data_IF_656380680140
#
_entry.id   IF_656380680140
#
_cell.length_a   1.000
_cell.length_b   1.000
_cell.length_c   1.000
_cell.angle_alpha   90.00
_cell.angle_beta   90.00
_cell.angle_gamma   90.00
#
_symmetry.space_group_name_H-M   'P 1'
#
loop_
_entity.id
_entity.type
_entity.pdbx_description
1 polymer ?
#
# COMPACT_ATOMS: atom_id res chain seq x y z
N UNK A 1 -32.80 -69.14 31.48
CA UNK A 1 -32.94 -67.64 31.17
C UNK A 1 -31.57 -67.10 32.21
N UNK A 2 -30.49 -66.45 31.79
CA UNK A 2 -29.29 -66.74 31.85
C UNK A 2 -29.12 -65.26 31.68
N UNK A 3 -29.27 -64.07 32.69
CA UNK A 3 -28.88 -62.86 32.32
C UNK A 3 -27.30 -62.71 32.59
N UNK A 4 -26.44 -62.00 31.75
CA UNK A 4 -25.38 -61.93 31.95
C UNK A 4 -24.95 -59.97 31.70
N UNK A 5 -24.83 -59.87 33.08
CA UNK A 5 -24.32 -58.23 32.80
C UNK A 5 -22.24 -58.31 32.78
N UNK A 6 -23.02 -57.53 31.55
CA UNK A 6 -21.60 -56.99 31.47
C UNK A 6 -21.13 -55.24 32.16
N UNK A 7 -19.47 -55.13 32.71
CA UNK A 7 -20.05 -53.86 33.10
C UNK A 7 -19.00 -53.40 32.25
N UNK A 8 -19.90 -52.03 32.07
CA UNK A 8 -19.56 -51.10 31.04
C UNK A 8 -18.67 -49.93 31.70
N UNK A 9 -17.17 -50.66 31.76
CA UNK A 9 -16.01 -49.71 32.16
C UNK A 9 -15.86 -47.79 31.73
N UNK A 10 -16.57 -47.31 31.97
CA UNK A 10 -16.64 -46.15 31.58
C UNK A 10 -15.21 -45.65 31.70
N UNK A 11 -14.57 -45.36 31.22
CA UNK A 11 -12.97 -44.54 30.93
C UNK A 11 -13.68 -43.12 30.97
N UNK A 12 -13.53 -42.75 31.70
CA UNK A 12 -13.54 -40.92 32.32
C UNK A 12 -12.28 -41.05 31.63
N UNK A 13 -12.03 -40.30 30.14
CA UNK A 13 -11.35 -39.70 29.91
C UNK A 13 -11.35 -38.18 30.99
N UNK A 14 -10.45 -38.13 31.54
CA UNK A 14 -9.97 -36.82 32.24
C UNK A 14 -9.22 -36.44 31.13
N UNK A 15 -9.77 -35.56 30.18
CA UNK A 15 -9.30 -34.79 29.55
C UNK A 15 -9.35 -33.28 30.19
N UNK A 16 -8.05 -33.90 30.86
CA UNK A 16 -7.27 -32.03 31.34
C UNK A 16 -7.33 -31.37 30.33
N UNK A 17 -8.20 -30.10 30.69
CA UNK A 17 -8.77 -28.95 29.50
C UNK A 17 -7.19 -28.38 30.48
N UNK A 18 -5.90 -28.87 29.08
CA UNK A 18 -4.92 -27.58 29.57
C UNK A 18 -5.18 -26.35 29.36
N UNK A 19 -5.17 -26.02 30.47
CA UNK A 19 -6.05 -24.40 30.85
C UNK A 19 -4.57 -23.26 29.61
N UNK A 20 -4.97 -22.47 28.73
CA UNK A 20 -3.74 -22.77 27.93
C UNK A 20 -3.24 -21.71 29.13
N UNK A 21 -1.95 -21.56 28.93
CA UNK A 21 -0.80 -20.77 29.62
C UNK A 21 -0.77 -19.19 28.86
N UNK A 22 -2.02 -18.49 28.53
CA UNK A 22 -1.88 -17.42 28.00
C UNK A 22 -2.29 -16.22 28.88
N UNK A 23 -1.99 -16.19 30.15
CA UNK A 23 -1.79 -14.93 31.22
C UNK A 23 -0.51 -15.08 32.11
N UNK A 24 -0.02 -13.85 32.01
CA UNK A 24 1.27 -13.50 33.08
C UNK A 24 0.60 -12.79 33.68
N UNK A 25 0.59 -13.00 34.72
CA UNK A 25 0.22 -12.17 36.53
C UNK A 25 1.23 -12.07 37.47
N UNK A 26 0.74 -11.23 38.21
CA UNK A 26 2.42 -10.69 39.10
C UNK A 26 2.68 -12.18 40.00
N UNK A 27 2.03 -12.97 40.56
CA UNK A 27 2.27 -14.42 40.98
C UNK A 27 2.70 -15.57 39.69
N UNK A 28 3.24 -15.25 38.82
CA UNK A 28 3.23 -16.03 37.52
C UNK A 28 4.02 -15.37 36.59
N UNK A 29 5.30 -14.88 36.44
CA UNK A 29 6.48 -14.43 35.94
C UNK A 29 6.57 -15.02 34.87
N UNK A 30 6.99 -14.98 34.03
CA UNK A 30 7.51 -15.34 33.03
C UNK A 30 8.90 -15.29 32.49
N UNK A 31 9.93 -16.44 32.87
CA UNK A 31 11.00 -16.08 32.61
C UNK A 31 11.78 -17.15 31.21
N UNK A 32 13.24 -17.12 31.30
CA UNK A 32 13.81 -18.00 30.46
C UNK A 32 13.41 -19.50 30.49
N UNK A 33 13.56 -19.93 29.03
CA UNK A 33 13.08 -21.35 28.99
C UNK A 33 11.14 -21.58 29.29
N UNK A 34 10.24 -20.40 29.56
CA UNK A 34 8.86 -20.95 29.74
C UNK A 34 8.11 -19.87 28.57
N UNK A 35 6.92 -19.91 28.02
CA UNK A 35 6.69 -19.05 26.93
C UNK A 35 5.37 -19.41 27.61
N UNK A 36 4.51 -17.80 27.00
CA UNK A 36 2.92 -18.03 27.29
C UNK A 36 2.40 -18.16 25.96
N UNK A 37 1.32 -18.59 25.79
CA UNK A 37 0.51 -19.55 24.14
C UNK A 37 -0.96 -18.88 24.39
N UNK A 38 -1.15 -18.28 23.08
CA UNK A 38 -2.52 -17.40 23.27
C UNK A 38 -3.10 -19.18 22.83
N UNK A 39 -4.64 -18.52 23.57
CA UNK A 39 -5.65 -19.89 23.56
C UNK A 39 -5.69 -20.20 22.34
N UNK A 40 -5.27 -20.55 20.94
CA UNK A 40 -5.40 -20.93 19.90
C UNK A 40 -4.16 -21.68 19.34
N UNK A 41 -3.46 -21.38 20.10
CA UNK A 41 -1.99 -22.13 19.93
C UNK A 41 -1.24 -21.43 18.92
N UNK A 42 -1.65 -20.64 18.14
CA UNK A 42 -1.04 -20.05 17.26
C UNK A 42 0.07 -18.67 16.96
N UNK A 43 -0.01 -17.91 18.66
CA UNK A 43 0.89 -17.61 18.55
C UNK A 43 1.73 -17.36 20.13
N UNK A 44 3.05 -17.16 20.69
CA UNK A 44 4.00 -17.19 22.04
C UNK A 44 4.90 -16.62 21.94
N UNK A 45 4.37 -15.96 23.07
CA UNK A 45 5.51 -14.86 23.72
C UNK A 45 6.29 -15.97 25.08
N UNK A 46 7.96 -15.46 24.29
CA UNK A 46 8.60 -15.59 25.63
C UNK A 46 10.16 -15.19 25.16
N UNK A 47 11.01 -15.54 25.41
CA UNK A 47 12.38 -15.49 25.46
C UNK A 47 13.26 -16.26 23.96
N UNK A 48 13.98 -15.41 22.84
CA UNK A 48 14.73 -16.12 21.94
C UNK A 48 16.21 -15.84 21.83
N UNK A 49 16.78 -15.90 21.31
CA UNK A 49 17.63 -15.90 20.17
C UNK A 49 18.13 -15.91 19.01
N UNK A 50 18.14 -14.65 17.86
CA UNK A 50 17.88 -15.13 16.63
C UNK A 50 19.27 -16.27 15.95
N UNK A 51 19.95 -16.55 16.57
CA UNK A 51 21.14 -17.59 16.11
C UNK A 51 21.58 -18.44 17.62
N UNK A 52 21.79 -19.45 17.30
CA UNK A 52 22.38 -20.53 18.27
C UNK A 52 23.53 -19.79 19.07
N UNK A 53 24.58 -18.81 17.78
CA UNK A 53 26.02 -18.34 18.25
C UNK A 53 25.81 -17.29 18.28
N UNK A 54 24.32 -16.48 18.91
CA UNK A 54 24.50 -15.01 19.28
C UNK A 54 24.29 -15.08 20.96
N UNK A 55 24.87 -14.35 21.38
CA UNK A 55 24.85 -14.01 22.60
C UNK A 55 23.80 -13.28 23.56
N UNK A 56 22.87 -12.27 22.56
CA UNK A 56 21.76 -10.95 22.53
C UNK A 56 20.06 -12.21 22.99
N UNK A 57 20.28 -11.62 23.63
CA UNK A 57 18.32 -12.66 23.94
C UNK A 57 17.39 -11.88 24.03
N UNK A 58 16.57 -11.95 23.73
CA UNK A 58 15.33 -11.03 23.21
C UNK A 58 14.30 -11.83 23.81
N UNK A 59 12.71 -10.53 24.27
CA UNK A 59 11.69 -11.27 24.64
C UNK A 59 10.88 -10.88 23.27
N UNK A 60 10.34 -11.79 22.81
CA UNK A 60 9.32 -11.58 21.58
C UNK A 60 8.10 -12.51 21.58
N UNK A 61 7.37 -12.00 20.57
CA UNK A 61 6.25 -12.97 19.96
C UNK A 61 6.32 -13.51 18.42
N UNK A 62 5.82 -14.26 18.36
CA UNK A 62 6.27 -15.67 17.45
C UNK A 62 5.08 -16.18 16.66
N UNK A 63 4.80 -16.93 15.59
CA UNK A 63 4.16 -17.91 14.95
C UNK A 63 4.91 -18.92 15.79
N UNK A 64 3.52 -19.90 16.77
CA UNK A 64 3.91 -21.04 17.54
C UNK A 64 3.80 -22.31 17.09
N UNK A 65 2.39 -22.68 16.16
CA UNK A 65 1.85 -23.47 15.30
C UNK A 65 2.91 -23.89 13.97
N UNK A 66 3.90 -22.59 13.80
CA UNK A 66 4.19 -22.85 12.55
C UNK A 66 5.82 -24.15 12.37
N UNK A 67 5.95 -24.33 11.80
CA UNK A 67 7.20 -25.48 11.64
C UNK A 67 8.32 -24.68 11.13
N UNK A 68 9.62 -24.69 11.13
CA UNK A 68 10.85 -24.10 11.44
C UNK A 68 11.53 -23.17 11.83
N UNK A 69 12.11 -22.40 11.34
CA UNK A 69 12.72 -21.51 12.04
C UNK A 69 11.54 -20.47 12.83
N UNK A 70 11.94 -20.09 14.15
CA UNK A 70 10.75 -18.94 14.14
C UNK A 70 10.66 -17.82 13.81
N UNK A 71 9.28 -17.62 13.60
CA UNK A 71 8.89 -16.20 12.50
C UNK A 71 8.47 -15.18 13.49
N UNK A 72 9.54 -14.69 14.18
CA UNK A 72 9.08 -13.60 15.02
C UNK A 72 8.76 -12.19 14.19
N UNK A 73 7.36 -12.00 14.77
CA UNK A 73 6.25 -10.77 14.81
C UNK A 73 6.53 -9.16 15.49
N UNK A 74 6.64 -9.28 16.97
CA UNK A 74 6.96 -8.61 17.71
C UNK A 74 8.30 -8.49 18.99
N UNK A 75 9.06 -7.90 19.28
CA UNK A 75 10.19 -7.72 19.83
C UNK A 75 9.91 -6.80 21.00
N UNK A 76 10.14 -6.24 22.52
CA UNK A 76 10.33 -5.66 23.31
C UNK A 76 11.25 -4.75 23.36
N UNK A 77 12.47 -5.97 24.03
CA UNK A 77 14.16 -5.36 23.82
C UNK A 77 14.92 -5.14 22.93
N UNK A 78 14.33 -4.64 22.10
CA UNK A 78 15.09 -5.22 20.61
C UNK A 78 16.24 -4.43 20.45
N UNK A 79 16.32 -3.04 21.02
CA UNK A 79 17.69 -1.87 21.05
C UNK A 79 18.33 -2.24 22.67
N UNK A 80 17.64 -2.97 23.29
CA UNK A 80 18.51 -3.45 25.13
C UNK A 80 18.70 -4.92 25.34
N UNK A 81 19.13 -5.86 24.29
CA UNK A 81 19.04 -7.34 23.96
C UNK A 81 19.83 -7.38 25.87
N UNK A 82 19.69 -8.96 26.29
CA UNK A 82 19.80 -9.36 27.47
C UNK A 82 21.22 -10.34 27.20
N UNK A 83 22.41 -10.56 27.99
CA UNK A 83 23.40 -11.10 27.31
C UNK A 83 23.33 -12.84 28.27
N UNK A 84 22.54 -12.90 29.89
CA UNK A 84 22.20 -14.06 29.93
C UNK A 84 20.88 -14.31 29.92
N UNK A 85 20.12 -15.00 29.44
CA UNK A 85 18.82 -15.14 29.16
C UNK A 85 18.43 -15.50 30.91
N UNK A 86 19.21 -16.50 31.58
CA UNK A 86 18.22 -17.03 32.84
C UNK A 86 18.37 -15.88 33.94
N UNK A 87 18.89 -14.90 32.88
CA UNK A 87 18.76 -13.91 34.23
C UNK A 87 17.99 -12.65 34.04
N UNK A 88 16.95 -12.94 32.93
CA UNK A 88 15.60 -12.13 32.14
C UNK A 88 14.02 -12.66 32.60
N UNK A 89 13.65 -11.55 33.34
CA UNK A 89 12.15 -11.70 33.97
C UNK A 89 11.38 -10.88 33.63
N UNK A 90 10.36 -11.14 33.18
CA UNK A 90 9.06 -10.43 32.59
C UNK A 90 7.84 -10.60 33.37
N UNK A 91 7.47 -9.14 34.77
CA UNK A 91 6.92 -9.33 35.19
C UNK A 91 5.35 -8.34 34.96
N UNK A 92 4.55 -8.60 35.78
CA UNK A 92 2.96 -7.53 35.84
C UNK A 92 3.73 -6.66 37.40
N UNK A 93 3.84 -5.60 37.56
CA UNK A 93 4.14 -5.14 38.66
C UNK A 93 2.74 -4.29 39.52
N UNK A 94 2.57 -4.24 40.44
CA UNK A 94 1.81 -3.37 41.36
C UNK A 94 1.07 -2.10 40.46
N UNK A 95 1.96 -1.41 40.29
CA UNK A 95 1.32 -0.22 39.37
C UNK A 95 1.40 -0.35 38.25
N UNK A 96 0.44 -1.44 37.47
CA UNK A 96 0.27 -1.65 36.12
C UNK A 96 0.84 -1.59 35.19
N UNK A 97 1.80 -1.98 35.19
CA UNK A 97 3.00 -1.87 34.12
C UNK A 97 3.56 -3.62 34.25
N UNK A 98 4.23 -3.96 32.75
CA UNK A 98 5.06 -4.80 32.15
C UNK A 98 6.55 -4.09 32.33
N UNK A 99 7.47 -5.08 32.81
CA UNK A 99 8.92 -4.59 33.54
C UNK A 99 9.37 -5.84 33.41
N UNK A 100 10.26 -5.92 32.18
CA UNK A 100 11.17 -7.01 31.75
C UNK A 100 12.89 -6.12 32.81
N UNK A 101 13.31 -6.91 33.71
CA UNK A 101 14.47 -6.96 34.35
C UNK A 101 15.31 -8.12 34.46
N UNK A 102 16.72 -7.68 35.00
CA UNK A 102 17.51 -8.65 34.66
C UNK A 102 17.69 -9.17 36.67
N UNK A 103 18.82 -10.33 36.21
CA UNK A 103 18.61 -10.60 38.07
C UNK A 103 19.22 -9.72 39.41
N UNK A 104 19.56 -8.62 38.98
CA UNK A 104 20.15 -7.42 39.59
C UNK A 104 19.04 -6.50 39.70
N UNK A 105 17.48 -6.66 39.30
CA UNK A 105 16.37 -5.84 39.46
C UNK A 105 16.70 -4.31 38.75
N UNK A 106 17.72 -4.29 37.38
CA UNK A 106 17.77 -3.63 36.75
C UNK A 106 16.29 -3.86 35.72
N UNK A 107 16.41 -2.64 35.26
CA UNK A 107 14.93 -2.80 34.01
C UNK A 107 15.59 -2.63 32.80
N UNK A 108 15.11 -3.42 31.92
CA UNK A 108 15.81 -3.21 30.76
C UNK A 108 14.58 -3.02 29.84
N UNK A 109 13.54 -3.00 30.10
CA UNK A 109 12.36 -2.50 29.08
C UNK A 109 11.26 -2.21 30.47
N UNK A 110 10.47 -1.45 30.15
CA UNK A 110 8.89 -1.46 31.11
C UNK A 110 8.05 -0.59 29.65
N UNK A 111 7.08 -1.21 30.11
CA UNK A 111 5.82 -0.26 29.58
C UNK A 111 5.53 1.32 29.98
N UNK A 112 5.04 2.10 28.92
CA UNK A 112 4.85 3.64 29.39
C UNK A 112 3.49 3.56 29.83
N UNK A 113 3.13 3.16 31.22
CA UNK A 113 1.23 3.13 31.20
C UNK A 113 1.24 4.83 31.79
N UNK A 114 -0.06 5.02 31.11
CA UNK A 114 -0.33 6.72 31.34
C UNK A 114 -1.57 6.62 32.15
N UNK A 115 -1.97 5.86 33.26
CA UNK A 115 -3.34 5.50 34.27
C UNK A 115 -2.30 6.19 35.34
N UNK A 116 -2.40 6.97 35.68
CA UNK A 116 -2.27 7.71 37.22
C UNK A 116 -2.28 7.15 38.67
N UNK A 117 -3.50 6.59 38.62
CA UNK A 117 -4.34 5.60 39.35
C UNK A 117 -3.57 3.91 39.34
N UNK A 118 -3.44 3.67 40.28
CA UNK A 118 -2.94 2.07 40.82
C UNK A 118 -3.75 1.13 40.30
N UNK A 119 -3.93 0.18 39.62
CA UNK A 119 -5.14 -0.79 39.39
C UNK A 119 -4.78 -1.81 39.75
N UNK A 120 -5.40 -1.99 41.57
CA UNK A 120 -4.78 -3.78 41.74
C UNK A 120 -5.08 -4.66 40.64
N UNK A 121 -4.43 -6.44 40.69
CA UNK A 121 -5.04 -7.04 40.13
C UNK A 121 -4.92 -7.20 38.46
N UNK A 122 -4.23 -6.29 37.92
CA UNK A 122 -3.56 -6.21 36.70
C UNK A 122 -3.39 -7.61 36.13
N UNK A 123 -3.42 -7.98 34.87
CA UNK A 123 -2.40 -9.05 34.11
C UNK A 123 -2.44 -9.00 33.03
N UNK A 124 -1.32 -9.73 31.86
CA UNK A 124 -1.19 -9.12 30.70
C UNK A 124 -1.73 -10.50 30.33
N UNK A 125 -2.01 -10.69 28.69
CA UNK A 125 -2.86 -11.79 27.83
C UNK A 125 -2.40 -11.58 26.43
N UNK A 126 -1.98 -12.94 26.26
CA UNK A 126 -1.71 -13.13 24.62
C UNK A 126 -2.69 -13.44 23.98
N UNK A 127 -3.60 -13.10 23.28
CA UNK A 127 -4.37 -12.66 22.52
C UNK A 127 -4.47 -14.00 20.94
N UNK A 128 -5.21 -14.23 20.50
CA UNK A 128 -5.19 -15.02 19.36
C UNK A 128 -4.94 -14.07 17.65
N UNK A 129 -5.02 -13.10 18.18
CA UNK A 129 -4.85 -11.77 17.13
C UNK A 129 -2.93 -12.15 17.42
N UNK A 130 -2.21 -12.39 17.92
CA UNK A 130 -1.36 -11.82 18.42
C UNK A 130 -1.20 -10.67 19.23
N UNK A 131 -1.73 -9.93 19.64
CA UNK A 131 -1.81 -8.77 20.05
C UNK A 131 -1.61 -9.44 21.94
N UNK A 132 -0.24 -8.52 22.50
CA UNK A 132 0.13 -9.08 23.73
C UNK A 132 -0.53 -7.68 24.50
N UNK A 133 -1.68 -8.08 25.47
CA UNK A 133 -2.50 -6.95 26.11
C UNK A 133 -2.22 -6.85 27.92
N UNK A 134 -2.10 -5.51 28.28
CA UNK A 134 -2.06 -5.26 29.87
C UNK A 134 -3.40 -5.08 29.97
N UNK A 135 -4.11 -5.67 30.55
CA UNK A 135 -5.46 -5.66 31.05
C UNK A 135 -6.10 -5.33 32.72
N UNK A 136 -6.95 -4.45 32.63
CA UNK A 136 -7.34 -4.28 34.51
C UNK A 136 -8.39 -5.09 34.71
N UNK A 137 -8.79 -5.81 35.91
CA UNK A 137 -9.54 -6.43 36.49
C UNK A 137 -11.24 -6.42 35.75
N UNK A 138 -11.43 -5.13 35.46
CA UNK A 138 -12.72 -4.83 34.75
C UNK A 138 -12.98 -4.43 33.25
N UNK A 139 -11.74 -5.56 32.59
CA UNK A 139 -11.64 -5.25 31.10
C UNK A 139 -11.08 -4.31 30.36
N UNK A 140 -10.54 -3.29 30.66
CA UNK A 140 -10.06 -2.16 29.70
C UNK A 140 -8.90 -2.24 29.77
N UNK A 141 -8.31 -2.00 27.91
CA UNK A 141 -7.18 -2.56 27.97
C UNK A 141 -5.84 -0.97 28.98
N UNK A 142 -4.90 -1.50 28.90
CA UNK A 142 -4.12 -0.10 29.84
C UNK A 142 -3.04 0.09 29.22
N UNK A 143 -2.23 -1.02 27.95
CA UNK A 143 -1.27 -1.46 27.00
C UNK A 143 -1.74 -2.31 26.02
N UNK A 144 -0.79 -1.97 25.28
CA UNK A 144 -1.21 -3.04 24.05
C UNK A 144 -0.05 -3.25 23.26
N UNK A 145 0.48 -4.54 22.54
CA UNK A 145 1.76 -4.65 21.59
C UNK A 145 1.45 -4.21 20.28
N UNK A 146 0.18 -3.83 20.03
CA UNK A 146 -0.07 -3.30 18.65
C UNK A 146 -0.03 -1.96 18.57
N UNK A 147 -0.15 -1.49 19.72
CA UNK A 147 0.23 0.20 19.57
C UNK A 147 2.12 0.86 19.44
N UNK A 148 2.73 -0.60 19.62
CA UNK A 148 4.34 -0.45 20.03
C UNK A 148 4.34 -1.47 18.50
N UNK A 149 4.34 -1.20 17.39
CA UNK A 149 4.70 -2.23 16.36
C UNK A 149 6.88 -2.52 16.16
N UNK A 150 6.95 -3.55 15.62
CA UNK A 150 8.31 -3.81 15.22
C UNK A 150 8.38 -3.35 14.00
N UNK A 151 8.51 -4.50 13.17
CA UNK A 151 8.88 -4.54 11.86
C UNK A 151 7.47 -5.23 10.83
N UNK A 152 6.60 -5.61 11.92
CA UNK A 152 5.52 -6.32 11.22
C UNK A 152 4.24 -6.31 11.74
N UNK A 153 3.18 -5.97 10.81
CA UNK A 153 2.06 -5.83 10.72
C UNK A 153 1.34 -7.14 10.39
N UNK A 154 0.16 -7.52 11.44
CA UNK A 154 -0.67 -8.39 11.55
C UNK A 154 -2.36 -8.58 10.99
N UNK A 155 -2.52 -9.42 10.65
CA UNK A 155 -4.52 -9.15 10.26
C UNK A 155 -5.10 -8.60 11.81
N UNK A 156 -6.03 -7.64 11.63
CA UNK A 156 -6.57 -7.26 12.65
C UNK A 156 -6.03 -6.26 13.25
N UNK A 157 -5.04 -5.51 13.15
CA UNK A 157 -4.05 -4.87 13.81
C UNK A 157 -4.36 -3.09 13.18
N UNK A 158 -4.37 -2.63 13.82
CA UNK A 158 -5.23 -0.85 13.94
C UNK A 158 -4.01 -0.35 13.87
N UNK A 159 -3.08 -0.14 12.48
CA UNK A 159 -2.02 0.82 12.95
C UNK A 159 -2.26 2.43 12.87
N UNK A 160 -1.93 3.12 13.92
CA UNK A 160 -2.23 4.81 13.64
C UNK A 160 -1.15 5.11 12.88
N UNK A 161 -0.69 5.45 12.03
CA UNK A 161 0.16 6.19 11.37
C UNK A 161 0.20 7.81 11.52
N UNK A 162 -0.49 7.80 11.33
CA UNK A 162 -0.81 9.90 11.79
C UNK A 162 -1.83 10.46 12.43
N UNK A 163 -1.64 11.50 12.88
CA UNK A 163 -2.93 12.11 14.11
C UNK A 163 -3.00 13.71 13.60
N UNK A 164 -3.86 14.12 13.13
CA UNK A 164 -3.64 15.89 12.72
C UNK A 164 -2.78 15.71 12.05
N UNK A 165 -2.35 14.94 11.23
CA UNK A 165 -1.07 15.41 10.40
C UNK A 165 0.28 15.41 11.05
N UNK A 166 0.29 14.71 12.43
CA UNK A 166 1.76 14.21 13.24
C UNK A 166 2.04 12.71 12.67
N UNK A 167 3.23 12.60 12.49
CA UNK A 167 3.68 10.87 12.59
C UNK A 167 3.44 10.71 13.99
N UNK A 168 2.73 9.44 14.01
CA UNK A 168 2.33 8.71 15.55
C UNK A 168 3.15 7.37 15.11
N UNK A 169 3.00 6.25 14.42
CA UNK A 169 3.22 5.03 14.39
C UNK A 169 4.12 5.03 12.96
N UNK A 170 5.48 4.11 13.40
CA UNK A 170 6.35 3.31 12.41
C UNK A 170 7.03 2.03 12.47
N UNK A 171 6.90 1.34 11.55
CA UNK A 171 7.37 0.32 11.93
C UNK A 171 9.01 0.52 11.23
N UNK A 172 9.91 -0.53 11.93
CA UNK A 172 11.45 -0.51 11.95
C UNK A 172 12.00 -1.49 11.48
N UNK A 173 12.68 -1.56 10.60
CA UNK A 173 13.42 -2.61 10.09
C UNK A 173 14.09 -3.45 11.15
N UNK A 174 14.51 -4.71 11.21
CA UNK A 174 15.65 -5.05 11.94
C UNK A 174 16.76 -5.08 10.85
N UNK A 175 17.96 -4.37 12.03
CA UNK A 175 19.09 -3.92 11.56
C UNK A 175 20.00 -5.20 10.61
N UNK A 176 19.31 -6.46 10.32
CA UNK A 176 20.13 -7.86 9.79
C UNK A 176 19.23 -8.90 10.08
N UNK A 177 19.15 -9.68 9.00
CA UNK A 177 18.20 -10.73 9.32
C UNK A 177 18.72 -11.76 10.49
N UNK A 178 19.48 -11.14 11.55
CA UNK A 178 20.22 -11.96 12.81
C UNK A 178 20.40 -11.12 14.09
N UNK A 179 19.75 -9.55 13.64
CA UNK A 179 19.54 -8.57 14.75
C UNK A 179 18.66 -7.96 14.29
N UNK A 180 17.64 -8.04 15.51
CA UNK A 180 16.53 -7.09 15.64
C UNK A 180 16.29 -5.69 16.06
N UNK A 181 17.52 -5.52 16.61
CA UNK A 181 17.68 -4.01 16.94
C UNK A 181 17.24 -3.45 15.79
N UNK A 182 16.84 -2.04 15.95
CA UNK A 182 16.57 -0.96 15.14
C UNK A 182 17.66 -0.29 13.80
N UNK A 183 17.04 -0.98 12.72
CA UNK A 183 17.56 -0.87 11.40
C UNK A 183 17.61 0.62 10.87
N UNK A 184 18.12 0.95 9.96
CA UNK A 184 18.29 1.90 8.72
C UNK A 184 16.91 2.35 8.26
N UNK A 185 16.01 1.27 8.03
CA UNK A 185 14.61 1.12 6.98
C UNK A 185 13.39 1.62 8.17
N UNK A 186 12.93 2.49 8.00
CA UNK A 186 11.10 2.15 8.73
C UNK A 186 10.22 2.91 7.84
N UNK A 187 8.92 2.71 7.93
CA UNK A 187 7.74 2.83 6.92
C UNK A 187 6.58 3.88 7.95
N UNK A 188 6.59 4.70 7.42
CA UNK A 188 5.76 5.56 8.52
C UNK A 188 5.25 6.71 7.38
N UNK A 189 3.87 7.38 8.28
CA UNK A 189 3.56 8.84 7.42
C UNK A 189 4.11 9.50 7.33
N UNK A 190 4.29 10.45 5.58
CA UNK A 190 5.38 12.02 5.57
C UNK A 190 4.57 13.11 6.36
N UNK A 191 5.52 13.37 7.28
CA UNK A 191 5.44 14.55 8.34
C UNK A 191 5.40 15.73 8.05
N UNK A 192 5.67 16.04 6.28
CA UNK A 192 5.95 17.13 5.95
C UNK A 192 4.93 17.55 5.13
N UNK A 193 3.67 16.54 4.77
CA UNK A 193 2.66 16.80 3.75
C UNK A 193 0.96 16.46 4.49
N UNK A 194 0.35 17.36 4.34
CA UNK A 194 -1.30 17.64 5.37
C UNK A 194 -1.85 16.71 4.48
N UNK A 195 -1.60 15.75 3.62
CA UNK A 195 -2.19 14.62 2.97
C UNK A 195 -1.25 13.50 3.48
N UNK A 196 -2.27 12.38 4.16
CA UNK A 196 -1.79 11.16 4.64
C UNK A 196 -1.21 10.33 3.53
N UNK A 197 0.41 10.21 2.91
CA UNK A 197 1.16 8.94 2.52
C UNK A 197 2.00 8.27 3.05
N UNK A 198 2.11 6.99 2.98
CA UNK A 198 3.50 6.15 3.74
C UNK A 198 4.36 6.46 2.75
N UNK A 199 5.43 5.84 3.64
CA UNK A 199 6.91 6.34 3.05
C UNK A 199 7.89 5.55 3.74
N UNK A 200 8.31 4.61 2.64
CA UNK A 200 9.56 4.02 3.49
C UNK A 200 10.87 4.98 3.18
N UNK A 201 11.25 5.30 4.72
CA UNK A 201 12.24 5.52 4.58
C UNK A 201 13.64 5.06 4.70
N UNK A 202 14.77 5.64 4.51
CA UNK A 202 16.29 5.13 4.27
C UNK A 202 17.04 6.08 5.74
N UNK A 203 16.61 6.09 6.61
CA UNK A 203 16.95 6.93 7.99
C UNK A 203 16.19 8.09 7.74
N UNK A 204 16.73 9.23 7.52
CA UNK A 204 15.77 10.47 7.16
C UNK A 204 15.24 10.77 5.49
N UNK A 205 15.91 9.87 4.52
CA UNK A 205 15.54 10.40 2.90
C UNK A 205 14.38 9.25 2.37
N UNK A 206 13.41 10.01 1.78
CA UNK A 206 12.86 9.08 0.76
C UNK A 206 13.30 7.43 0.67
N UNK A 207 13.01 6.78 0.51
CA UNK A 207 13.75 5.89 -0.13
C UNK A 207 12.39 5.40 -1.27
N UNK A 208 11.40 4.96 -0.63
CA UNK A 208 10.11 4.41 -1.65
C UNK A 208 8.82 4.81 -1.13
N UNK A 209 8.30 5.87 -1.62
CA UNK A 209 6.89 6.35 -1.63
C UNK A 209 5.46 5.69 -2.46
N UNK A 210 5.01 5.66 -1.45
CA UNK A 210 3.21 4.35 -1.85
C UNK A 210 2.44 5.81 -2.68
N UNK A 211 1.57 4.85 -3.86
CA UNK A 211 0.96 5.95 -4.44
C UNK A 211 -0.34 6.75 -3.38
N UNK A 212 -0.71 7.96 -3.67
CA UNK A 212 -1.46 8.17 -2.76
C UNK A 212 -2.99 7.76 -2.69
N UNK A 213 -3.08 6.86 -1.19
CA UNK A 213 -4.30 6.00 -1.45
C UNK A 213 -5.53 6.92 -0.93
N UNK A 214 -5.78 6.00 -1.85
CA UNK A 214 -7.74 6.43 -2.40
C UNK A 214 -8.27 5.22 -1.40
N UNK A 215 -9.35 5.78 -0.86
CA UNK A 215 -9.83 4.68 0.41
C UNK A 215 -10.20 2.77 -0.05
N UNK A 216 -9.79 2.68 -1.74
CA UNK A 216 -9.83 1.57 -2.86
C UNK A 216 -8.36 0.91 -2.76
N UNK A 217 -7.38 1.50 -2.09
CA UNK A 217 -6.11 1.70 -2.50
C UNK A 217 -5.26 0.59 -2.28
N UNK A 218 -5.72 -0.86 -2.75
CA UNK A 218 -5.01 -1.87 -2.75
C UNK A 218 -3.15 -1.65 -2.98
N UNK A 219 -2.39 -1.76 -1.47
CA UNK A 219 -0.52 -0.94 -1.78
C UNK A 219 -0.30 -2.66 -1.95
N UNK A 220 -0.93 -3.83 -1.91
CA UNK A 220 -0.38 -5.07 -2.20
C UNK A 220 -1.56 -5.92 -3.42
N UNK A 221 -1.52 -5.72 -4.53
CA UNK A 221 -2.53 -6.26 -5.37
C UNK A 221 -1.64 -7.94 -5.91
N UNK A 222 -2.40 -8.97 -5.20
CA UNK A 222 -1.93 -10.15 -5.59
C UNK A 222 -3.70 -11.29 -5.84
N UNK A 223 -3.63 -11.63 -6.87
CA UNK A 223 -4.46 -13.49 -7.15
C UNK A 223 -3.77 -14.15 -6.14
N UNK A 224 -4.75 -14.49 -4.94
CA UNK A 224 -4.55 -15.62 -4.56
C UNK A 224 -4.26 -17.30 -5.45
N UNK A 225 -3.23 -18.05 -5.11
CA UNK A 225 -3.17 -19.66 -5.28
C UNK A 225 -3.74 -20.36 -4.70
N UNK A 226 -4.89 -19.90 -4.08
CA UNK A 226 -5.91 -20.81 -2.97
C UNK A 226 -7.46 -19.52 -2.90
N UNK A 227 -8.27 -20.53 -3.65
CA UNK A 227 -9.39 -19.99 -4.00
C UNK A 227 -10.47 -19.30 -3.00
N UNK A 228 -9.97 -18.86 -1.83
CA UNK A 228 -11.05 -18.38 -0.97
C UNK A 228 -10.64 -17.41 0.35
N UNK A 229 -9.30 -16.73 0.26
CA UNK A 229 -9.25 -15.86 1.19
C UNK A 229 -9.49 -14.16 0.10
N UNK A 230 -10.29 -13.38 0.76
CA UNK A 230 -9.93 -11.79 0.10
C UNK A 230 -9.26 -11.40 1.93
N UNK A 231 -8.57 -10.66 1.39
CA UNK A 231 -7.90 -9.39 2.44
C UNK A 231 -8.18 -8.44 2.30
N UNK A 232 -8.76 -7.89 2.82
CA UNK A 232 -9.85 -6.85 2.98
C UNK A 232 -8.54 -5.84 3.44
N UNK A 233 -8.29 -4.65 2.56
CA UNK A 233 -7.43 -3.74 3.24
C UNK A 233 -7.99 -2.54 3.35
N UNK A 234 -8.16 -1.65 4.70
CA UNK A 234 -8.94 -0.70 4.93
C UNK A 234 -8.04 0.73 5.35
N UNK A 235 -7.60 1.37 4.29
CA UNK A 235 -6.98 2.56 5.09
C UNK A 235 -7.93 3.46 5.04
N UNK A 236 -8.34 4.21 5.96
CA UNK A 236 -9.38 5.29 6.84
C UNK A 236 -8.52 6.39 7.32
N UNK A 237 -9.18 7.65 6.64
CA UNK A 237 -8.97 9.27 7.73
C UNK A 237 -9.99 8.93 8.04
N UNK A 238 -10.15 8.83 9.43
CA UNK A 238 -11.64 9.23 9.86
C UNK A 238 -11.72 10.82 10.19
N UNK A 239 -13.23 10.98 10.53
CA UNK A 239 -13.45 12.65 10.68
C UNK A 239 -12.77 12.99 11.90
N UNK A 240 -11.74 12.68 12.70
CA UNK A 240 -10.99 13.28 13.51
C UNK A 240 -9.77 13.31 13.26
N UNK A 241 -9.32 13.00 12.29
CA UNK A 241 -8.21 13.39 11.81
C UNK A 241 -6.99 12.26 11.98
N UNK A 242 -8.03 10.42 12.37
CA UNK A 242 -6.40 9.66 12.67
C UNK A 242 -6.59 9.13 11.33
N UNK A 243 -5.27 8.67 10.59
CA UNK A 243 -5.01 8.25 9.29
C UNK A 243 -4.20 6.43 9.98
N UNK A 244 -5.20 5.90 9.94
CA UNK A 244 -4.78 4.07 10.52
C UNK A 244 -5.04 3.26 9.00
N UNK A 245 -3.86 2.07 9.15
CA UNK A 245 -4.03 1.30 8.37
C UNK A 245 -4.23 0.00 9.01
N UNK A 246 -5.08 -0.97 8.70
CA UNK A 246 -5.75 -2.25 8.78
C UNK A 246 -6.08 -3.13 7.62
N UNK A 247 -5.34 -4.22 7.90
CA UNK A 247 -6.18 -5.18 6.54
C UNK A 247 -6.30 -7.03 7.52
N UNK A 248 -7.84 -7.54 6.77
CA UNK A 248 -8.28 -8.00 7.50
C UNK A 248 -8.00 -9.78 6.98
N UNK A 249 -8.03 -10.82 7.40
CA UNK A 249 -8.50 -12.40 6.16
C UNK A 249 -9.13 -12.85 6.60
N UNK A 250 -9.92 -13.46 5.50
CA UNK A 250 -10.83 -14.39 5.70
C UNK A 250 -10.79 -15.46 6.70
N UNK A 251 -11.87 -15.96 7.19
CA UNK A 251 -11.63 -16.85 8.52
C UNK A 251 -11.16 -18.89 7.61
N UNK A 252 -10.02 -19.36 8.01
CA UNK A 252 -9.14 -20.34 7.92
C UNK A 252 -8.52 -20.06 6.71
N UNK A 253 -8.31 -18.76 6.08
CA UNK A 253 -7.29 -18.39 5.44
C UNK A 253 -5.37 -18.25 6.03
N UNK A 254 -4.59 -18.67 5.45
CA UNK A 254 -3.52 -19.38 5.74
C UNK A 254 -3.03 -17.65 6.27
N UNK A 255 -1.42 -17.84 7.59
CA UNK A 255 -1.38 -17.14 8.39
C UNK A 255 -0.51 -15.97 7.19
N UNK A 256 -0.85 -14.52 7.80
CA UNK A 256 -0.12 -13.65 6.22
C UNK A 256 0.09 -12.35 7.31
N UNK A 257 1.10 -12.05 6.87
CA UNK A 257 1.99 -10.82 7.86
C UNK A 257 2.02 -9.90 6.60
N UNK A 258 2.18 -8.57 7.01
CA UNK A 258 3.35 -7.67 6.36
C UNK A 258 4.20 -7.26 6.96
N UNK A 259 5.60 -7.08 6.49
CA UNK A 259 7.08 -7.28 7.29
C UNK A 259 7.38 -6.03 6.55
N UNK A 260 8.46 -5.08 6.99
CA UNK A 260 9.48 -4.39 6.61
C UNK A 260 10.84 -4.66 6.58
N UNK A 261 11.47 -5.50 5.63
CA UNK A 261 12.73 -6.32 5.82
C UNK A 261 13.67 -4.95 5.61
N UNK A 262 14.92 -5.79 6.21
CA UNK A 262 15.92 -5.12 6.76
C UNK A 262 16.96 -4.33 5.49
N UNK A 263 16.20 -4.69 4.03
CA UNK A 263 16.75 -4.30 3.15
C UNK A 263 15.73 -3.16 2.30
N UNK A 264 14.68 -3.05 3.22
CA UNK A 264 13.96 -1.99 3.32
C UNK A 264 12.93 -2.48 2.03
N UNK A 265 12.49 -3.07 1.95
CA UNK A 265 11.47 -3.51 1.00
C UNK A 265 10.16 -3.98 2.21
N UNK A 266 8.99 -3.69 1.74
CA UNK A 266 7.78 -4.25 2.64
C UNK A 266 7.19 -5.28 1.89
N UNK A 267 7.18 -6.14 2.05
CA UNK A 267 6.85 -7.62 1.87
C UNK A 267 5.55 -8.14 2.31
N UNK A 268 4.75 -8.59 1.55
CA UNK A 268 3.49 -8.91 1.81
C UNK A 268 3.39 -10.95 1.96
N UNK A 269 3.84 -11.32 2.91
CA UNK A 269 3.65 -12.87 2.86
C UNK A 269 2.75 -13.66 3.18
N UNK A 270 2.55 -14.80 2.83
CA UNK A 270 1.24 -15.87 3.27
C UNK A 270 1.77 -17.17 3.41
N UNK A 271 1.88 -17.56 4.51
CA UNK A 271 2.36 -18.80 4.82
C UNK A 271 1.97 -20.13 3.93
N UNK A 272 3.11 -20.69 3.37
CA UNK A 272 2.05 -22.04 2.85
C UNK A 272 2.55 -23.33 3.28
N UNK A 273 1.79 -24.14 3.29
CA UNK A 273 1.71 -25.19 4.03
C UNK A 273 2.45 -26.77 3.11
N UNK A 274 2.38 -26.51 2.29
CA UNK A 274 2.99 -27.34 1.22
C UNK A 274 4.70 -27.46 1.05
N UNK A 275 4.75 -26.08 1.39
CA UNK A 275 6.54 -25.93 1.23
C UNK A 275 6.94 -25.35 2.46
N UNK A 276 6.33 -25.62 3.76
CA UNK A 276 6.59 -24.96 4.95
C UNK A 276 7.13 -24.06 5.07
N UNK A 277 6.78 -22.98 4.10
CA UNK A 277 7.60 -21.72 4.38
C UNK A 277 6.46 -20.11 3.69
N UNK A 278 7.50 -19.08 3.90
CA UNK A 278 6.56 -17.85 3.95
C UNK A 278 6.54 -17.65 2.37
N UNK A 279 5.39 -17.23 1.39
CA UNK A 279 5.39 -17.06 0.51
C UNK A 279 5.05 -15.77 -0.24
N UNK A 280 6.29 -15.08 -1.35
CA UNK A 280 5.48 -13.24 -1.10
C UNK A 280 4.42 -13.35 -2.61
N UNK A 281 3.66 -12.86 -1.85
CA UNK A 281 2.32 -12.25 -2.34
C UNK A 281 2.61 -11.40 -3.16
N UNK A 282 3.43 -10.13 -2.60
CA UNK A 282 4.27 -8.48 -3.06
C UNK A 282 4.98 -8.19 -2.41
N UNK A 283 5.75 -7.24 -2.88
CA UNK A 283 6.74 -6.35 -2.17
C UNK A 283 6.79 -5.32 -2.63
N UNK A 284 7.04 -3.75 -2.23
CA UNK A 284 7.37 -2.99 -2.56
C UNK A 284 8.69 -2.60 -1.63
N UNK A 285 9.78 -1.69 -2.66
CA UNK A 285 9.30 -1.68 -4.15
C UNK A 285 10.37 -2.64 -4.35
N UNK A 286 9.01 -3.24 -5.78
CA UNK A 286 9.77 -4.06 -6.38
C UNK A 286 10.80 -3.77 -7.73
N UNK A 287 10.77 -2.72 -8.46
CA UNK A 287 11.73 -2.01 -9.47
C UNK A 287 12.49 -1.20 -8.98
N UNK A 288 13.51 -0.64 -9.83
CA UNK A 288 14.13 0.41 -9.80
C UNK A 288 13.10 1.80 -9.81
N UNK A 289 12.19 1.78 -10.44
CA UNK A 289 11.07 2.82 -10.88
C UNK A 289 10.41 3.11 -9.54
N UNK A 290 10.33 2.09 -8.41
CA UNK A 290 9.04 2.81 -7.40
C UNK A 290 10.42 3.37 -6.53
N UNK A 291 11.52 3.39 -6.63
CA UNK A 291 12.68 4.11 -5.77
C UNK A 291 12.06 5.73 -5.84
N UNK A 292 12.47 6.56 -4.85
CA UNK A 292 12.12 7.84 -4.78
C UNK A 292 12.94 8.36 -5.92
N UNK A 293 12.48 9.52 -6.60
CA UNK A 293 12.80 10.24 -7.23
C UNK A 293 13.85 9.66 -8.42
N UNK A 294 13.74 8.61 -8.47
CA UNK A 294 14.92 7.57 -9.75
C UNK A 294 14.78 8.37 -11.07
N UNK A 295 13.77 8.81 -11.71
CA UNK A 295 13.69 10.20 -12.60
C UNK A 295 13.69 11.38 -12.29
N UNK A 296 14.72 12.28 -12.61
CA UNK A 296 15.00 13.82 -12.11
C UNK A 296 13.48 15.00 -12.36
N UNK A 297 13.66 15.91 -11.84
CA UNK A 297 12.47 16.77 -12.20
C UNK A 297 11.63 16.75 -13.47
N UNK A 298 10.43 16.90 -13.26
CA UNK A 298 9.63 16.79 -14.97
C UNK A 298 9.76 15.77 -15.97
N UNK A 299 10.17 14.53 -15.23
CA UNK A 299 10.24 13.21 -15.99
C UNK A 299 9.52 12.35 -15.15
N UNK A 300 9.38 11.21 -15.95
CA UNK A 300 8.30 9.94 -15.07
C UNK A 300 9.47 8.76 -15.20
N UNK A 301 8.84 7.54 -14.67
CA UNK A 301 9.58 6.47 -14.88
C UNK A 301 8.40 5.76 -15.73
N UNK A 302 8.88 5.18 -16.63
CA UNK A 302 7.52 4.07 -17.54
C UNK A 302 7.58 2.49 -17.32
N UNK A 303 6.29 2.13 -16.37
CA UNK A 303 6.48 0.96 -16.03
C UNK A 303 5.71 0.53 -17.43
N UNK A 304 4.81 0.99 -18.63
CA UNK A 304 4.19 0.27 -19.50
C UNK A 304 5.06 -0.46 -20.53
N UNK A 305 6.61 -0.28 -20.61
CA UNK A 305 7.41 -0.72 -21.26
C UNK A 305 8.31 -1.45 -21.10
N UNK A 306 8.83 -2.23 -21.75
CA UNK A 306 9.42 -3.78 -21.24
C UNK A 306 10.35 -3.76 -20.52
N UNK A 307 11.24 -2.58 -20.95
CA UNK A 307 12.13 -2.19 -19.50
C UNK A 307 11.60 -0.74 -18.77
N UNK A 308 11.50 -0.77 -18.05
CA UNK A 308 11.59 0.69 -17.30
C UNK A 308 12.30 1.69 -17.09
N UNK A 309 11.70 2.69 -17.92
CA UNK A 309 12.62 4.37 -18.40
C UNK A 309 12.29 5.19 -18.03
N UNK A 310 13.29 6.23 -17.70
CA UNK A 310 13.25 7.88 -17.50
C UNK A 310 12.44 8.08 -18.93
N UNK A 311 11.20 9.39 -18.65
CA UNK A 311 10.97 9.91 -19.88
C UNK A 311 10.42 11.23 -19.53
N UNK A 312 10.89 12.08 -20.27
CA UNK A 312 10.40 13.67 -20.21
C UNK A 312 9.30 13.84 -20.22
N UNK A 313 8.05 14.57 -19.50
CA UNK A 313 7.07 14.84 -19.83
C UNK A 313 6.86 15.66 -21.18
N UNK A 314 5.43 15.24 -22.17
CA UNK A 314 5.80 15.98 -23.23
C UNK A 314 5.87 17.69 -23.37
N UNK A 315 6.51 18.67 -24.47
CA UNK A 315 6.62 19.75 -24.29
C UNK A 315 8.26 19.69 -23.32
N UNK A 316 8.78 18.62 -22.56
CA UNK A 316 10.02 19.40 -22.20
C UNK A 316 10.82 17.79 -23.13
N UNK A 317 12.37 18.58 -22.48
CA UNK A 317 13.48 17.97 -23.16
C UNK A 317 14.47 17.53 -22.12
N UNK A 318 15.92 16.75 -21.82
CA UNK A 318 16.80 16.13 -21.54
C UNK A 318 17.25 17.74 -20.91
N UNK A 319 18.31 17.85 -20.00
CA UNK A 319 18.81 18.92 -19.06
C UNK A 319 20.33 18.57 -20.00
N UNK A 320 20.92 17.21 -19.92
CA UNK A 320 21.65 16.72 -20.65
C UNK A 320 21.51 15.83 -21.53
N UNK A 321 22.05 16.04 -22.40
CA UNK A 321 22.35 15.10 -24.02
C UNK A 321 21.85 13.34 -23.49
N UNK A 322 22.40 12.86 -22.51
CA UNK A 322 22.85 12.05 -22.20
C UNK A 322 21.50 10.74 -21.10
N UNK A 323 20.84 11.54 -20.07
CA UNK A 323 19.91 11.01 -19.71
C UNK A 323 18.47 11.62 -18.97
N UNK A 324 17.40 11.60 -19.04
CA UNK A 324 16.27 11.95 -18.10
C UNK A 324 16.20 12.14 -16.85
N UNK A 325 17.28 11.34 -16.42
CA UNK A 325 17.50 10.70 -14.91
C UNK A 325 17.70 11.84 -14.05
N UNK A 326 18.92 12.81 -15.05
CA UNK A 326 18.69 14.47 -14.00
C UNK A 326 17.68 15.13 -14.04
N UNK A 327 16.61 14.94 -14.68
CA UNK A 327 15.39 15.98 -15.39
C UNK A 327 15.32 16.20 -16.20
N UNK A 328 14.21 17.08 -16.64
CA UNK A 328 14.09 17.78 -18.27
C UNK A 328 13.57 19.33 -17.99
N UNK A 329 14.20 19.94 -18.80
CA UNK A 329 13.87 21.32 -18.75
C UNK A 329 12.31 21.53 -20.14
N UNK A 330 11.77 22.75 -19.65
CA UNK A 330 10.88 23.21 -20.95
C UNK A 330 11.01 23.46 -22.41
N UNK A 331 10.53 22.47 -23.43
CA UNK A 331 11.01 23.33 -24.61
C UNK A 331 10.86 25.04 -24.85
N UNK A 332 9.63 24.94 -24.26
CA UNK A 332 9.10 26.30 -24.05
C UNK A 332 8.97 27.26 -23.12
N UNK A 333 9.45 28.54 -22.58
CA UNK A 333 9.02 28.92 -21.48
C UNK A 333 7.40 30.04 -21.40
N UNK A 334 7.03 29.10 -19.62
CA UNK A 334 5.91 29.85 -19.84
C UNK A 334 5.82 31.06 -19.24
N UNK A 335 5.42 32.06 -20.08
CA UNK A 335 4.94 33.32 -19.29
C UNK A 335 3.79 33.62 -18.73
N UNK A 336 3.40 34.36 -17.75
CA UNK A 336 1.78 33.92 -17.24
C UNK A 336 0.88 34.90 -17.92
N UNK A 337 1.78 35.86 -18.39
CA UNK A 337 0.73 36.95 -19.97
C UNK A 337 0.35 36.24 -21.04
N UNK A 338 0.90 34.74 -21.51
CA UNK A 338 0.80 34.54 -23.01
C UNK A 338 -0.11 33.42 -22.44
N UNK A 339 -0.77 33.11 -23.38
CA UNK A 339 -1.70 31.90 -23.63
C UNK A 339 -1.16 30.64 -23.18
N UNK A 340 -1.64 29.50 -22.21
CA UNK A 340 -1.22 28.29 -21.51
C UNK A 340 -2.49 27.40 -22.00
N UNK A 341 -2.01 25.92 -21.92
CA UNK A 341 -3.11 24.87 -22.06
C UNK A 341 -2.57 23.79 -20.67
N UNK A 342 -3.56 23.29 -20.49
CA UNK A 342 -3.13 22.19 -19.51
C UNK A 342 -3.23 20.87 -20.72
N UNK A 343 -2.64 19.61 -20.64
CA UNK A 343 -2.16 18.65 -21.13
C UNK A 343 -2.50 17.23 -20.17
N UNK A 344 -3.32 16.41 -20.15
CA UNK A 344 -3.38 15.21 -19.69
C UNK A 344 -2.65 14.12 -19.91
N UNK A 345 -2.18 13.43 -18.99
CA UNK A 345 -1.31 12.20 -18.66
C UNK A 345 -1.86 11.26 -17.89
N UNK A 346 -2.59 10.25 -18.41
CA UNK A 346 -3.38 9.24 -17.54
C UNK A 346 -2.74 8.36 -17.15
N UNK A 347 -3.05 7.15 -16.07
CA UNK A 347 -2.41 6.24 -15.84
C UNK A 347 -1.34 7.00 -14.54
N UNK A 348 -0.80 7.58 -13.70
CA UNK A 348 0.14 8.04 -13.10
C UNK A 348 -0.10 8.15 -11.74
N UNK A 349 1.38 7.39 -11.47
CA UNK A 349 1.60 8.07 -10.08
C UNK A 349 2.03 9.26 -10.28
N UNK A 350 1.00 10.08 -9.42
CA UNK A 350 0.81 11.54 -9.49
C UNK A 350 2.44 12.04 -8.69
N UNK A 351 2.67 13.14 -9.01
CA UNK A 351 4.28 13.67 -8.61
C UNK A 351 4.44 13.56 -7.02
N UNK A 352 5.44 13.78 -6.08
CA UNK A 352 5.22 14.28 -4.24
C UNK A 352 5.35 15.79 -4.54
N UNK A 353 5.18 16.39 -3.17
CA UNK A 353 5.38 17.69 -2.93
C UNK A 353 4.01 18.25 -3.12
N UNK A 354 2.78 18.16 -3.30
CA UNK A 354 1.53 18.32 -3.83
C UNK A 354 0.76 19.45 -2.52
N UNK A 355 0.16 20.34 -3.45
CA UNK A 355 -1.25 21.22 -2.32
C UNK A 355 -2.02 20.28 -2.24
N UNK A 356 -2.47 19.74 -1.15
CA UNK A 356 -4.35 19.15 -1.08
C UNK A 356 -4.86 20.32 -0.85
N UNK A 357 -6.00 20.84 -1.79
CA UNK A 357 -6.84 21.73 -1.84
C UNK A 357 -8.64 21.04 -1.42
N UNK A 358 -9.18 21.00 -0.38
CA UNK A 358 -10.41 20.81 -0.17
C UNK A 358 -11.77 21.27 -0.91
N UNK A 359 -12.60 20.10 -0.76
CA UNK A 359 -13.93 20.74 -1.36
C UNK A 359 -13.64 21.61 -2.91
N UNK A 360 -13.58 21.20 -3.70
CA UNK A 360 -12.99 21.77 -5.05
C UNK A 360 -13.67 20.78 -6.03
N UNK A 361 -14.80 21.22 -6.33
CA UNK A 361 -14.74 20.30 -8.06
C UNK A 361 -14.09 20.55 -8.97
N UNK A 362 -13.62 19.45 -10.24
CA UNK A 362 -12.82 19.38 -11.06
C UNK A 362 -12.58 20.73 -12.01
N UNK A 363 -13.18 21.54 -12.45
CA UNK A 363 -13.53 23.03 -12.89
C UNK A 363 -12.93 23.90 -11.70
N UNK A 364 -13.06 23.67 -10.65
CA UNK A 364 -12.61 24.61 -9.50
C UNK A 364 -11.43 24.32 -9.39
N UNK A 365 -10.91 23.11 -9.46
CA UNK A 365 -8.77 22.92 -9.11
C UNK A 365 -8.59 22.85 -10.53
N UNK A 366 -8.97 22.99 -11.64
CA UNK A 366 -8.56 23.88 -12.63
C UNK A 366 -8.31 24.85 -12.67
N UNK A 367 -9.82 25.58 -12.16
CA UNK A 367 -9.10 27.20 -12.08
C UNK A 367 -7.91 27.95 -10.77
N UNK A 368 -8.40 26.78 -10.13
CA UNK A 368 -6.93 27.06 -8.84
C UNK A 368 -5.90 27.28 -9.34
N UNK A 369 -5.10 26.13 -10.18
CA UNK A 369 -4.19 26.16 -11.04
C UNK A 369 -3.87 27.36 -12.19
N UNK A 370 -4.94 27.52 -13.14
CA UNK A 370 -4.57 28.63 -14.24
C UNK A 370 -4.47 29.66 -13.19
N UNK A 371 -5.31 30.19 -12.23
CA UNK A 371 -5.38 31.41 -11.78
C UNK A 371 -3.94 31.72 -11.90
N UNK A 372 -3.31 30.66 -10.20
CA UNK A 372 -1.65 30.67 -10.34
C UNK A 372 -0.98 30.80 -10.75
N UNK A 373 0.13 31.35 -11.61
CA UNK A 373 1.04 31.66 -12.44
C UNK A 373 1.89 30.47 -12.45
N UNK A 374 2.42 30.39 -11.05
CA UNK A 374 3.50 29.30 -10.16
C UNK A 374 2.62 27.96 -10.52
N UNK A 375 1.32 27.75 -10.66
CA UNK A 375 1.20 26.02 -10.57
C UNK A 375 2.04 25.66 -12.37
N UNK A 376 2.47 24.58 -11.99
CA UNK A 376 3.21 23.82 -13.06
C UNK A 376 2.53 22.21 -13.43
N UNK A 377 1.43 21.88 -12.30
CA UNK A 377 0.37 20.37 -12.73
C UNK A 377 -0.79 21.04 -11.56
N UNK A 378 -2.05 19.99 -11.71
CA UNK A 378 -3.04 19.67 -11.11
C UNK A 378 -3.42 18.14 -11.24
N UNK A 379 -4.15 17.77 -10.31
CA UNK A 379 -4.71 16.28 -10.46
C UNK A 379 -6.05 16.47 -10.07
N UNK A 380 -7.11 15.60 -10.24
CA UNK A 380 -8.39 15.53 -9.72
C UNK A 380 -8.69 13.92 -9.64
N UNK A 381 -8.83 13.81 -8.74
CA UNK A 381 -9.97 11.97 -8.15
C UNK A 381 -11.70 13.10 -7.35
N UNK A 382 -12.67 12.29 -8.16
CA UNK A 382 -14.12 12.74 -7.57
C UNK A 382 -13.78 11.19 -6.66
N UNK A 383 -13.73 10.89 -4.96
CA UNK A 383 -14.09 10.11 -4.26
C UNK A 383 -15.84 9.89 -3.78
N UNK A 384 -16.24 10.34 -4.31
CA UNK A 384 -17.79 10.16 -4.32
C UNK A 384 -18.48 8.75 -4.16
N UNK A 385 -17.99 7.59 -5.09
CA UNK A 385 -18.49 6.74 -4.70
C UNK A 385 -17.77 5.67 -4.05
N UNK A 386 -16.88 6.42 -3.02
CA UNK A 386 -15.85 5.69 -2.03
C UNK A 386 -16.58 5.30 -0.87
N UNK A 387 -17.52 6.63 -0.22
CA UNK A 387 -18.56 5.93 0.88
C UNK A 387 -18.09 6.97 2.36
N UNK A 388 -18.43 7.73 2.85
CA UNK A 388 -18.28 8.38 4.02
C UNK A 388 -17.01 9.37 4.29
N UNK A 389 -16.71 9.81 3.85
CA UNK A 389 -15.76 10.90 3.92
C UNK A 389 -16.20 12.31 3.44
N UNK A 390 -16.39 13.20 4.55
CA UNK A 390 -16.86 14.79 4.32
C UNK A 390 -16.18 15.48 3.12
N UNK A 391 -15.13 15.09 2.62
CA UNK A 391 -14.68 15.85 0.93
C UNK A 391 -14.84 14.57 0.34
N UNK A 392 -15.71 14.27 -0.99
CA UNK A 392 -15.87 13.94 -1.89
C UNK A 392 -14.92 14.41 -3.28
N UNK A 393 -14.19 15.13 -3.12
CA UNK A 393 -12.99 15.76 -3.81
C UNK A 393 -11.42 15.45 -3.60
N UNK A 394 -10.85 15.07 -4.13
CA UNK A 394 -9.31 15.38 -3.88
C UNK A 394 -8.68 16.02 -5.60
N UNK A 395 -8.19 17.24 -4.92
CA UNK A 395 -7.71 18.59 -5.67
C UNK A 395 -6.19 18.76 -5.29
N UNK A 396 -5.51 18.11 -5.72
CA UNK A 396 -4.08 17.81 -5.91
C UNK A 396 -3.37 19.18 -6.98
N UNK A 397 -2.86 20.10 -6.59
CA UNK A 397 -1.93 21.45 -7.38
C UNK A 397 -0.45 21.27 -6.63
N UNK A 398 0.34 21.73 -8.21
CA UNK A 398 1.92 21.84 -7.90
C UNK A 398 2.49 23.13 -8.29
N UNK A 399 3.26 23.18 -7.60
CA UNK A 399 3.43 25.11 -7.38
C UNK A 399 5.36 25.37 -7.97
N UNK A 400 5.90 23.88 -8.60
CA UNK A 400 6.95 23.54 -8.63
C UNK A 400 7.60 22.63 -9.58
N UNK A 401 8.85 21.83 -9.42
CA UNK A 401 9.19 20.71 -9.78
C UNK A 401 8.77 19.69 -9.68
N UNK A 402 8.22 18.66 -10.40
CA UNK A 402 7.09 17.52 -10.87
C UNK A 402 8.82 16.48 -10.76
N UNK A 403 8.37 15.86 -9.62
CA UNK A 403 9.60 14.88 -8.94
C UNK A 403 8.60 13.51 -8.65
N UNK A 404 9.60 12.14 -8.85
CA UNK A 404 8.96 11.17 -8.10
C UNK A 404 7.74 10.92 -8.78
N UNK A 405 7.72 10.89 -10.08
CA UNK A 405 6.35 10.70 -11.23
C UNK A 405 6.69 9.15 -11.82
N UNK A 406 5.32 8.51 -12.26
CA UNK A 406 5.42 7.19 -12.46
C UNK A 406 4.41 6.84 -13.36
N UNK A 407 4.34 6.31 -14.71
CA UNK A 407 3.22 5.75 -15.59
C UNK A 407 3.47 4.69 -15.48
N UNK A 408 1.93 4.12 -15.19
CA UNK A 408 1.11 2.57 -14.90
C UNK A 408 0.10 2.55 -15.78
N UNK A 409 -0.54 1.58 -15.85
CA UNK A 409 -1.86 0.71 -16.66
C UNK A 409 -2.77 1.33 -15.79
N UNK A 410 -2.80 1.48 -14.10
CA UNK A 410 -3.49 2.00 -13.58
C UNK A 410 -3.09 3.27 -12.34
N UNK A 411 -4.00 4.62 -12.62
CA UNK A 411 -3.28 5.90 -12.02
C UNK A 411 -4.04 6.70 -12.01
N UNK A 412 -3.82 7.92 -11.71
CA UNK A 412 -4.65 9.16 -11.86
C UNK A 412 -3.89 10.03 -12.74
N UNK A 413 -5.52 10.72 -13.81
CA UNK A 413 -4.76 11.81 -14.53
C UNK A 413 -3.87 13.12 -14.11
N UNK A 414 -2.94 13.21 -14.95
CA UNK A 414 -1.90 14.46 -14.23
C UNK A 414 -2.36 15.64 -15.43
N UNK A 415 -2.76 16.61 -15.10
CA UNK A 415 -2.86 17.62 -15.94
C UNK A 415 -1.64 18.97 -15.41
N UNK A 416 -0.27 18.68 -16.58
CA UNK A 416 0.64 19.53 -16.45
C UNK A 416 0.46 20.89 -17.80
N UNK A 417 1.02 22.10 -16.97
CA UNK A 417 0.43 23.16 -17.67
C UNK A 417 1.42 23.44 -18.97
N UNK A 418 1.55 23.51 -20.34
CA UNK A 418 2.64 24.17 -21.33
C UNK A 418 2.15 25.63 -21.45
N UNK A 419 3.22 25.84 -22.02
CA UNK A 419 3.09 27.16 -23.11
C UNK A 419 2.55 26.71 -24.65
N UNK A 420 1.97 28.00 -25.08
CA UNK A 420 0.94 28.51 -26.26
C UNK A 420 -0.24 27.34 -25.82
N UNK A 421 -1.11 27.88 -26.10
CA UNK A 421 -2.75 26.95 -26.93
C UNK A 421 -2.48 25.98 -27.85
N UNK A 422 -2.24 24.71 -28.07
CA UNK A 422 -2.48 23.87 -29.04
C UNK A 422 -3.05 24.63 -30.31
N UNK A 423 -2.26 24.89 -31.30
CA UNK A 423 -2.84 25.34 -32.75
C UNK A 423 -4.06 24.32 -32.94
N UNK A 424 -4.92 24.62 -33.27
CA UNK A 424 -5.77 23.83 -33.67
C UNK A 424 -5.33 23.36 -35.44
N UNK A 425 -4.79 22.19 -35.86
CA UNK A 425 -4.77 21.75 -36.86
C UNK A 425 -5.78 21.13 -37.10
N UNK A 426 -7.10 22.20 -37.02
CA UNK A 426 -8.26 21.76 -38.07
C UNK A 426 -7.65 21.16 -39.06
N UNK A 427 -7.47 19.70 -39.17
CA UNK A 427 -7.30 19.58 -40.82
C UNK A 427 -8.62 19.69 -41.48
N UNK A 428 -8.39 20.70 -42.25
CA UNK A 428 -9.89 21.19 -42.70
C UNK A 428 -10.41 20.00 -43.87
N UNK A 429 -11.72 20.31 -42.81
CA UNK A 429 -12.44 18.75 -43.92
C UNK A 429 -12.67 18.90 -45.25
N UNK A 430 -12.31 20.53 -45.61
CA UNK A 430 -12.67 20.57 -47.11
C UNK A 430 -10.87 19.93 -48.33
N UNK A 431 -9.99 19.95 -46.80
CA UNK A 431 -9.12 19.19 -47.91
C UNK A 431 -9.41 17.55 -48.29
N UNK A 432 -10.30 17.32 -47.34
CA UNK A 432 -10.76 15.91 -47.30
C UNK A 432 -11.77 15.23 -48.33
N UNK A 433 -13.11 16.37 -48.27
CA UNK A 433 -13.98 15.96 -48.40
C UNK A 433 -14.10 16.77 -50.51
N UNK A 434 -13.37 17.65 -50.45
CA UNK A 434 -13.38 18.03 -52.11
C UNK A 434 -12.83 17.37 -52.85
N UNK A 435 -12.21 16.07 -52.98
CA UNK A 435 -11.71 14.74 -53.30
C UNK A 435 -12.41 13.74 -53.38
N UNK A 436 -13.51 13.65 -52.39
CA UNK A 436 -14.43 12.99 -52.71
C UNK A 436 -15.65 13.44 -53.03
N UNK A 437 -16.02 14.02 -52.80
CA UNK A 437 -17.18 14.86 -53.75
C UNK A 437 -16.73 15.02 -55.34
N UNK A 438 -15.48 15.06 -55.70
CA UNK A 438 -15.00 14.97 -56.96
C UNK A 438 -15.47 14.04 -57.61
N UNK A 439 -14.93 12.90 -56.70
CA UNK A 439 -14.62 11.16 -57.27
C UNK A 439 -15.61 10.81 -57.48
N UNK A 440 -16.98 11.22 -56.33
CA UNK A 440 -18.41 10.54 -56.80
C UNK A 440 -18.94 11.48 -57.91
N UNK A 441 -18.57 12.54 -58.25
CA UNK A 441 -19.17 13.34 -59.79
C UNK A 441 -18.41 12.58 -60.73
N UNK A 442 -17.96 12.40 -60.51
CA UNK A 442 -16.80 11.80 -61.52
C UNK A 442 -17.59 10.19 -62.19
N UNK A 443 -17.96 9.46 -60.99
CA UNK A 443 -18.51 8.17 -61.07
C UNK A 443 -19.84 8.00 -61.17
N UNK A 444 -21.00 9.39 -60.70
CA UNK A 444 -22.22 9.33 -61.54
C UNK A 444 -22.07 10.39 -63.08
N UNK A 445 -21.49 10.69 -63.48
CA UNK A 445 -20.94 11.16 -64.89
C UNK A 445 -21.05 10.05 -66.08
N UNK A 446 -19.76 9.29 -65.40
CA UNK A 446 -19.73 8.08 -66.13
C UNK A 446 -20.46 6.83 -66.02
N UNK A 447 -21.29 6.77 -64.86
CA UNK A 447 -22.88 6.36 -64.69
C UNK A 447 -23.91 6.30 -65.98
N UNK A 448 -23.78 7.82 -66.15
CA UNK A 448 -24.92 8.48 -66.87
C UNK A 448 -24.51 8.52 -68.12
N UNK A 449 -23.24 8.36 -69.26
CA UNK A 449 -22.80 8.32 -69.61
C UNK A 449 -23.32 6.57 -70.12
N UNK A 450 -22.95 5.52 -69.47
CA UNK A 450 -22.96 4.04 -69.46
C UNK A 450 -24.74 3.77 -69.87
N UNK A 451 -25.30 4.17 -69.35
CA UNK A 451 -27.12 4.07 -68.99
C UNK A 451 -27.57 5.15 -70.13
N UNK A 452 -26.43 6.16 -71.01
CA UNK A 452 -27.34 6.68 -72.20
C UNK A 452 -26.95 6.09 -73.73
N UNK A 453 -25.22 5.34 -73.85
CA UNK A 453 -25.24 4.28 -74.54
C UNK A 453 -25.72 3.30 -74.23
N UNK A 454 -26.64 2.38 -73.13
CA UNK A 454 -27.03 1.60 -72.85
C UNK A 454 -28.45 1.23 -73.39
N UNK A 455 -29.04 2.57 -73.61
CA UNK A 455 -30.39 3.38 -73.82
C UNK A 455 -30.17 3.24 -75.36
N UNK A 456 -29.36 3.77 -75.93
CA UNK A 456 -28.94 3.96 -77.70
C UNK A 456 -28.87 2.77 -77.80
N UNK A 457 -28.27 1.80 -77.75
CA UNK A 457 -27.99 -0.15 -77.88
C UNK A 457 -29.35 -0.58 -78.03
N UNK A 458 -29.99 -0.14 -76.75
CA UNK A 458 -31.16 -0.84 -77.02
C UNK A 458 -32.34 -0.38 -77.69
N UNK A 459 -32.44 0.65 -78.16
CA UNK A 459 -33.21 1.70 -78.95
C UNK A 459 -32.73 1.14 -80.39
N UNK A 460 -31.53 0.51 -80.70
CA UNK A 460 -31.05 0.22 -82.27
C UNK A 460 -31.43 -1.61 -81.79
N UNK A 461 -31.83 -2.02 -81.02
CA UNK A 461 -31.88 -3.56 -81.25
C UNK A 461 -33.33 -3.55 -81.29
N UNK A 462 -34.04 -2.78 -80.50
CA UNK A 462 -35.46 -2.57 -80.65
C UNK A 462 -35.58 -2.54 -82.53
N UNK A 463 -35.02 -1.38 -82.44
CA UNK A 463 -35.39 -0.96 -84.23
C UNK A 463 -34.68 -1.83 -85.46
N UNK A 464 -33.80 -3.14 -84.91
CA UNK A 464 -33.67 -3.84 -85.84
C UNK A 464 -34.88 -4.98 -85.68
N UNK A 465 -34.89 -5.21 -84.48
CA UNK A 465 -36.25 -6.53 -84.55
C UNK A 465 -37.21 -6.03 -85.39
N UNK A 466 -37.61 -4.81 -85.14
CA UNK A 466 -39.08 -4.35 -85.76
C UNK A 466 -38.98 -4.38 -87.61
N UNK A 467 -37.36 -4.76 -87.86
CA UNK A 467 -36.78 -4.82 -89.41
C UNK A 467 -37.21 -6.16 -89.76
N UNK A 468 -36.99 -7.33 -88.55
CA UNK A 468 -37.03 -8.65 -89.40
C UNK A 468 -38.40 -9.06 -89.33
N UNK A 469 -39.09 -8.63 -89.08
CA UNK A 469 -40.90 -9.31 -89.00
C UNK A 469 -41.72 -8.16 -89.70
N UNK A 470 -41.50 -8.05 -90.72
CA UNK A 470 -41.92 -7.48 -91.84
C UNK A 470 -41.86 -7.87 -93.53
#
# INVERSE_FOLDING_TARGET
>A
MAIRYIPIFFLLFLSSFCKSDDQLTQAKPLTYGHTLVSESGDFALGFFSPTTSNRSFYLGIWYHSLPGPRTVVWVANRDNPITNPSSGTLTVTNNSSLVLSDSSGRNIWMTASNIAARVARAHAVLLNSGNFVLRSPDGTDIWQSFDHPTDTMLPTMRFLASYKAQVVGRFIAWKGPHDPSSGDFSLSSDPSSPTPQLVIWHVTRPYCRTTVLNEASVIYGGTYLSNTGSVLYEANINSRGEYYIMFTISENSPFTRITLDYSGKSQFLSWNNQSSSWALIGEHPTAACDLYALCGPFSYCDYTQIIPACQCLEGFEPIDDISSSKGCKRKKVLKCSDPSHFVSLPGMKVPDKFLHIQNKSFDECTAECNRNCSCTAYAYANLSRAGAMADSSRCLVWLGELTDAGKGTAGENLYFRLADAPVDKKISSVKIVLPIVAFLLLLTCIALVWMYKCRGKRRRRENQNKLMQG
#
